data_IF_081878137464
#
_entry.id   IF_081878137464
#
_cell.length_a   1.000
_cell.length_b   1.000
_cell.length_c   1.000
_cell.angle_alpha   90.00
_cell.angle_beta   90.00
_cell.angle_gamma   90.00
#
_symmetry.space_group_name_H-M   'P 1'
#
loop_
_entity.id
_entity.type
_entity.pdbx_description
1 polymer ?
#
# COMPACT_ATOMS: atom_id res chain seq x y z
N UNK A 1 9.47 -22.50 13.21
CA UNK A 1 9.26 -22.51 11.88
C UNK A 1 7.89 -22.47 11.56
N UNK A 2 7.14 -23.57 11.68
CA UNK A 2 5.45 -23.59 11.31
C UNK A 2 4.84 -22.58 12.07
N UNK A 3 5.28 -21.92 13.29
CA UNK A 3 4.65 -20.87 13.98
C UNK A 3 4.89 -18.94 12.89
N UNK A 4 5.76 -19.48 12.58
CA UNK A 4 6.53 -18.16 12.04
C UNK A 4 6.00 -18.08 10.56
N UNK A 5 5.56 -19.14 9.45
CA UNK A 5 5.42 -19.10 8.30
C UNK A 5 3.58 -18.75 8.38
N UNK A 6 3.22 -19.33 9.73
CA UNK A 6 1.41 -19.05 10.12
C UNK A 6 1.41 -17.61 10.05
N UNK A 7 2.61 -16.79 10.77
CA UNK A 7 2.27 -15.57 10.42
C UNK A 7 2.22 -14.59 9.21
N UNK A 8 3.20 -15.08 9.22
CA UNK A 8 3.49 -14.18 8.19
C UNK A 8 2.51 -14.57 6.79
N UNK A 9 1.17 -15.92 6.86
CA UNK A 9 0.46 -16.08 6.03
C UNK A 9 -1.13 -15.56 6.29
N UNK A 10 -1.16 -15.26 7.83
CA UNK A 10 -2.05 -14.20 8.34
C UNK A 10 -1.35 -12.72 8.40
N UNK A 11 -0.66 -12.23 7.79
CA UNK A 11 -0.16 -11.01 7.50
C UNK A 11 -0.70 -10.92 6.05
N UNK A 12 -0.54 -11.55 5.06
CA UNK A 12 -1.05 -11.33 3.57
C UNK A 12 -2.86 -11.61 3.91
N UNK A 13 -2.88 -12.00 4.56
CA UNK A 13 -4.22 -12.26 4.66
C UNK A 13 -4.66 -10.93 5.19
N UNK A 14 -4.53 -10.24 6.37
CA UNK A 14 -4.87 -8.78 6.88
C UNK A 14 -4.81 -8.18 5.34
N UNK A 15 -3.27 -8.01 4.40
CA UNK A 15 -3.13 -6.90 3.76
C UNK A 15 -4.02 -7.12 2.61
N UNK A 16 -4.55 -8.19 2.03
CA UNK A 16 -5.56 -8.63 1.44
C UNK A 16 -6.86 -8.56 1.45
N UNK A 17 -7.27 -8.70 2.69
CA UNK A 17 -8.85 -8.18 3.22
C UNK A 17 -8.50 -6.52 3.29
N UNK A 18 -7.86 -5.89 3.58
CA UNK A 18 -7.59 -4.22 3.51
C UNK A 18 -7.42 -3.72 1.94
N UNK A 19 -6.91 -4.66 0.65
CA UNK A 19 -7.01 -4.63 -0.21
C UNK A 19 -8.34 -4.84 -0.86
N UNK A 20 -8.80 -5.85 -0.64
CA UNK A 20 -10.49 -6.19 -1.02
C UNK A 20 -10.98 -4.98 -0.97
N UNK A 21 -11.44 -4.47 0.66
CA UNK A 21 -12.19 -3.60 1.09
C UNK A 21 -11.72 -2.40 0.51
N UNK A 22 -10.57 -1.77 0.06
CA UNK A 22 -10.35 -0.34 -0.64
C UNK A 22 -10.72 -0.71 -2.23
N UNK A 23 -10.31 -2.02 -3.41
CA UNK A 23 -11.01 -2.05 -4.43
C UNK A 23 -12.55 -2.65 -4.35
N UNK A 24 -12.86 -2.77 -3.48
CA UNK A 24 -14.34 -2.44 -3.33
C UNK A 24 -15.05 -1.04 -3.46
N UNK A 25 -15.01 -0.72 -1.78
CA UNK A 25 -14.82 0.72 -2.15
C UNK A 25 -14.57 2.13 -3.32
N UNK A 26 -13.59 1.60 -4.15
CA UNK A 26 -13.07 2.44 -5.33
C UNK A 26 -14.24 2.20 -6.59
N UNK A 27 -14.65 0.82 -6.33
CA UNK A 27 -15.43 0.21 -7.54
C UNK A 27 -16.97 0.79 -7.11
N UNK A 28 -17.18 0.55 -6.28
CA UNK A 28 -18.55 1.28 -5.24
C UNK A 28 -18.90 3.06 -5.78
N UNK A 29 -17.96 3.66 -5.36
CA UNK A 29 -17.75 4.87 -5.82
C UNK A 29 -17.60 5.21 -7.69
N UNK A 30 -16.46 4.24 -8.10
CA UNK A 30 -16.54 4.78 -9.59
C UNK A 30 -17.78 3.96 -10.01
N UNK A 31 -18.61 3.24 -10.04
CA UNK A 31 -20.00 3.35 -10.21
C UNK A 31 -21.00 4.34 -10.01
N UNK A 32 -21.14 4.35 -8.84
CA UNK A 32 -22.10 6.24 -8.31
C UNK A 32 -21.74 7.42 -8.89
N UNK A 33 -20.76 7.25 -9.36
CA UNK A 33 -19.44 8.35 -9.91
C UNK A 33 -19.56 8.31 -11.10
N UNK A 34 -20.29 7.88 -11.81
CA UNK A 34 -20.53 7.82 -13.20
C UNK A 34 -19.15 7.19 -14.22
N UNK A 35 -18.48 6.86 -13.75
CA UNK A 35 -17.09 6.72 -14.18
C UNK A 35 -16.10 7.99 -14.34
N UNK A 36 -16.98 9.06 -13.64
CA UNK A 36 -16.21 10.71 -13.22
C UNK A 36 -15.18 10.92 -12.17
N UNK A 37 -15.36 9.83 -11.79
CA UNK A 37 -13.67 9.19 -10.56
C UNK A 37 -13.04 9.30 -11.35
N UNK A 38 -12.89 8.10 -12.29
CA UNK A 38 -11.77 7.65 -12.71
C UNK A 38 -11.31 8.83 -14.27
N UNK A 39 -12.23 9.51 -14.60
CA UNK A 39 -12.34 10.75 -15.86
C UNK A 39 -11.50 12.11 -14.62
N UNK A 40 -11.65 12.15 -13.58
CA UNK A 40 -11.28 13.41 -12.83
C UNK A 40 -10.16 13.23 -12.55
N UNK A 41 -9.23 11.73 -12.05
CA UNK A 41 -7.93 11.08 -11.41
C UNK A 41 -7.42 11.46 -12.99
N UNK A 42 -7.82 11.12 -14.36
CA UNK A 42 -7.41 10.99 -15.12
C UNK A 42 -6.94 12.79 -15.93
N UNK A 43 -6.96 13.65 -14.96
CA UNK A 43 -6.84 15.11 -15.93
C UNK A 43 -5.46 15.62 -16.12
N UNK A 44 -5.27 16.09 -17.36
CA UNK A 44 -3.80 16.79 -17.44
C UNK A 44 -3.29 18.04 -16.18
N UNK A 45 -2.12 17.31 -15.54
CA UNK A 45 -1.93 18.80 -14.80
C UNK A 45 -1.43 17.89 -13.68
N UNK A 46 -1.08 18.78 -12.26
CA UNK A 46 -0.29 18.47 -11.43
C UNK A 46 -1.32 17.92 -10.55
N UNK A 47 -2.64 17.94 -10.46
CA UNK A 47 -3.07 17.21 -9.23
C UNK A 47 -3.37 15.85 -8.62
N UNK A 48 -3.01 14.97 -10.34
CA UNK A 48 -2.58 13.79 -9.83
C UNK A 48 -1.62 13.33 -8.98
N UNK A 49 -0.63 13.66 -9.46
CA UNK A 49 0.21 13.64 -8.54
C UNK A 49 0.51 14.08 -6.91
N UNK A 50 0.08 15.48 -7.43
CA UNK A 50 -0.11 15.78 -5.28
C UNK A 50 -1.18 14.86 -4.53
N UNK A 51 -2.74 14.55 -5.18
CA UNK A 51 -3.08 13.52 -4.62
C UNK A 51 -2.29 12.52 -4.13
N UNK A 52 -1.81 11.56 -5.03
CA UNK A 52 -1.40 10.39 -5.12
C UNK A 52 -0.49 10.08 -3.46
N UNK A 53 0.78 11.37 -4.07
CA UNK A 53 1.73 11.90 -2.60
C UNK A 53 1.31 12.39 -1.62
N UNK A 54 -0.05 12.94 -1.64
CA UNK A 54 -0.40 13.06 0.00
C UNK A 54 -1.10 11.82 0.26
N UNK A 55 -1.55 10.90 -0.48
CA UNK A 55 -2.13 9.71 0.27
C UNK A 55 -0.47 8.59 0.54
N UNK A 56 0.34 9.18 -0.03
CA UNK A 56 1.31 8.13 0.39
C UNK A 56 1.76 8.57 1.48
N UNK A 57 1.93 9.88 1.68
CA UNK A 57 2.56 10.39 2.77
C UNK A 57 1.83 10.34 4.20
N UNK A 58 0.74 9.49 4.36
CA UNK A 58 -0.03 9.48 5.43
C UNK A 58 0.59 7.83 5.96
N UNK A 59 1.01 8.15 7.59
CA UNK A 59 1.31 7.06 7.89
C UNK A 59 0.80 5.58 7.53
N UNK A 60 1.59 4.75 7.81
CA UNK A 60 1.16 3.01 7.20
C UNK A 60 1.45 3.47 5.56
N UNK A 61 0.09 1.68 5.62
CA UNK A 61 0.48 1.64 3.88
C UNK A 61 -0.71 1.93 3.42
N UNK A 62 -2.00 2.15 4.34
CA UNK A 62 -3.31 2.22 3.25
C UNK A 62 -3.49 3.27 2.49
N UNK A 63 -2.78 4.52 2.01
CA UNK A 63 -2.80 5.48 1.61
C UNK A 63 -2.10 4.77 -0.22
N UNK A 64 -1.28 4.40 -0.34
CA UNK A 64 -0.52 3.64 -0.46
C UNK A 64 -1.37 2.34 -1.72
N UNK A 65 -2.36 1.96 -1.21
CA UNK A 65 -2.85 0.62 -1.54
C UNK A 65 -4.23 1.34 -2.49
N UNK A 66 -4.62 2.17 -1.98
CA UNK A 66 -5.60 3.11 -2.27
C UNK A 66 -5.21 3.58 -3.27
N UNK A 67 -4.11 4.03 -3.83
CA UNK A 67 -3.33 4.24 -5.22
C UNK A 67 -3.47 3.42 -5.82
N UNK A 68 -3.02 2.27 -5.75
CA UNK A 68 -2.63 1.20 -6.24
C UNK A 68 -4.24 0.96 -6.87
N UNK A 69 -5.03 0.73 -5.97
CA UNK A 69 -6.62 0.34 -6.46
C UNK A 69 -7.29 1.10 -7.42
N UNK A 70 -6.61 2.83 -7.33
CA UNK A 70 -7.11 3.48 -8.32
C UNK A 70 -6.45 3.51 -9.39
N UNK A 71 -5.36 2.71 -9.49
CA UNK A 71 -3.91 2.51 -11.12
C UNK A 71 -4.94 1.09 -11.51
N UNK A 72 -5.23 0.13 -10.91
CA UNK A 72 -5.96 -0.78 -11.33
C UNK A 72 -7.13 -0.83 -12.31
N UNK A 73 -7.78 0.37 -11.96
CA UNK A 73 -9.07 0.77 -12.81
C UNK A 73 -8.69 2.17 -13.80
N UNK A 74 -7.67 2.35 -13.84
CA UNK A 74 -7.08 3.38 -14.93
C UNK A 74 -7.37 5.03 -14.32
N UNK A 75 -7.62 5.01 -13.02
CA UNK A 75 -7.77 6.34 -12.10
C UNK A 75 -6.65 7.35 -12.51
N UNK A 76 -5.42 6.53 -12.07
CA UNK A 76 -4.43 7.33 -12.01
C UNK A 76 -3.53 6.58 -12.97
N UNK A 77 -2.01 7.40 -13.25
CA UNK A 77 -1.14 6.67 -14.07
C UNK A 77 0.08 6.59 -13.27
N UNK A 78 0.72 5.35 -14.28
CA UNK A 78 2.19 4.54 -12.92
C UNK A 78 2.74 5.78 -12.87
N UNK A 79 2.73 6.93 -13.62
CA UNK A 79 3.98 7.96 -12.45
C UNK A 79 3.46 8.57 -11.25
N UNK A 80 1.88 8.84 -11.11
CA UNK A 80 0.78 9.23 -10.45
C UNK A 80 1.45 8.28 -8.82
N UNK A 81 1.09 6.22 -9.41
CA UNK A 81 1.42 5.69 -8.32
C UNK A 81 3.11 5.44 -7.63
N UNK A 82 3.86 6.36 -8.70
CA UNK A 82 5.51 6.14 -8.51
C UNK A 82 5.51 7.02 -7.49
N UNK A 83 4.98 8.02 -7.32
CA UNK A 83 4.83 9.56 -6.77
C UNK A 83 4.29 9.25 -5.28
N UNK A 84 3.54 7.95 -5.70
CA UNK A 84 3.00 7.84 -3.77
C UNK A 84 3.80 6.65 -2.92
N UNK A 85 4.22 6.46 -3.82
CA UNK A 85 5.27 5.02 -3.76
C UNK A 85 6.90 5.78 -3.10
N UNK A 86 7.26 6.98 -3.64
CA UNK A 86 8.25 8.01 -3.46
C UNK A 86 7.60 8.48 -2.20
N UNK A 87 6.53 9.35 -1.62
CA UNK A 87 5.77 9.59 -0.74
C UNK A 87 6.16 8.75 0.48
N UNK A 88 5.95 7.89 0.36
CA UNK A 88 5.69 7.07 1.56
C UNK A 88 6.68 6.26 3.04
N UNK A 89 6.51 6.37 3.65
CA UNK A 89 7.51 5.90 4.89
C UNK A 89 7.12 4.23 5.41
N UNK A 90 5.68 3.56 4.73
CA UNK A 90 5.50 2.59 5.65
C UNK A 90 4.97 2.68 7.24
N UNK A 91 4.69 1.55 7.87
CA UNK A 91 4.60 1.38 9.40
C UNK A 91 5.98 2.47 9.86
N UNK A 92 6.99 2.21 9.13
CA UNK A 92 7.98 2.80 10.08
C UNK A 92 7.80 4.63 10.61
N UNK A 93 6.60 4.75 9.43
CA UNK A 93 6.48 6.11 10.06
C UNK A 93 5.90 6.58 11.30
N UNK A 94 5.60 5.52 11.95
CA UNK A 94 5.00 5.60 13.64
C UNK A 94 6.25 5.62 14.63
N UNK A 95 7.37 4.68 14.09
CA UNK A 95 8.77 4.69 15.33
C UNK A 95 9.15 5.70 14.75
N UNK A 96 9.28 6.55 13.43
CA UNK A 96 10.13 7.60 13.45
C UNK A 96 9.95 8.78 14.08
N UNK A 97 8.19 8.90 14.01
CA UNK A 97 7.46 10.37 14.69
C UNK A 97 7.55 9.49 16.75
N UNK A 98 7.84 9.08 16.83
CA UNK A 98 8.15 8.39 18.33
C UNK A 98 9.67 8.60 18.72
N UNK A 99 10.69 8.64 17.71
CA UNK A 99 11.79 8.43 18.29
C UNK A 99 12.71 9.61 17.57
N UNK A 100 11.90 10.35 16.21
CA UNK A 100 13.04 11.51 16.22
C UNK A 100 12.10 12.72 15.39
N UNK A 101 10.82 12.71 16.57
CA UNK A 101 9.25 13.62 15.27
C UNK A 101 9.73 14.82 14.48
N UNK A 102 10.56 15.63 15.00
CA UNK A 102 11.06 17.05 14.29
C UNK A 102 11.70 16.53 12.88
N UNK A 103 12.63 15.78 12.74
CA UNK A 103 13.23 15.09 11.31
C UNK A 103 12.18 14.27 10.82
N UNK A 104 11.28 13.53 11.30
CA UNK A 104 10.54 12.81 10.58
C UNK A 104 9.42 13.36 9.67
N UNK A 105 9.13 14.87 10.72
CA UNK A 105 8.02 15.42 9.84
C UNK A 105 8.79 16.03 8.32
N UNK A 106 10.05 16.52 8.73
CA UNK A 106 11.07 17.40 7.95
C UNK A 106 11.08 16.16 6.91
N UNK A 107 11.50 14.81 7.03
CA UNK A 107 11.54 13.80 5.96
C UNK A 107 9.94 13.59 5.48
N UNK A 108 9.40 13.61 6.09
CA UNK A 108 7.76 13.29 5.57
C UNK A 108 7.85 14.73 4.29
N UNK A 109 7.62 15.83 4.56
CA UNK A 109 8.04 17.24 3.93
C UNK A 109 8.82 16.92 2.84
N UNK A 110 9.51 16.43 3.00
CA UNK A 110 10.69 16.44 1.38
C UNK A 110 10.65 15.08 1.00
N UNK A 111 10.00 13.27 1.22
CA UNK A 111 9.37 12.49 0.55
C UNK A 111 7.77 13.02 0.09
N UNK A 112 7.43 13.89 0.47
CA UNK A 112 6.02 14.57 -0.44
C UNK A 112 6.24 15.34 -1.67
N UNK A 113 7.46 16.31 -1.57
CA UNK A 113 7.67 17.24 -2.40
C UNK A 113 8.49 16.43 -3.69
N UNK A 114 9.19 15.18 -2.88
CA UNK A 114 9.58 14.68 -4.23
C UNK A 114 9.13 13.69 -4.83
N UNK A 115 7.68 13.09 -3.83
CA UNK A 115 7.08 12.45 -4.57
C UNK A 115 6.01 13.07 -5.81
N UNK A 116 5.82 14.11 -5.42
CA UNK A 116 4.57 14.92 -6.84
C UNK A 116 6.06 15.38 -7.71
N UNK A 117 7.07 15.79 -7.40
CA UNK A 117 8.22 15.78 -8.47
C UNK A 117 8.22 15.05 -9.70
N UNK A 118 8.65 13.76 -8.49
CA UNK A 118 9.17 12.23 -8.99
C UNK A 118 7.81 11.53 -10.04
N UNK A 119 7.03 11.34 -9.38
CA UNK A 119 5.62 11.08 -9.95
C UNK A 119 5.70 11.70 -11.26
N UNK A 120 5.34 12.93 -11.34
CA UNK A 120 5.56 13.71 -12.73
C UNK A 120 6.53 13.56 -13.22
N UNK A 121 7.66 13.34 -13.26
CA UNK A 121 8.71 13.29 -13.88
C UNK A 121 8.78 11.75 -14.39
N UNK A 122 8.45 11.00 -13.74
CA UNK A 122 8.52 9.45 -13.75
C UNK A 122 7.57 9.26 -14.92
N UNK A 123 6.13 9.82 -14.55
CA UNK A 123 4.84 9.73 -16.07
C UNK A 123 5.57 9.92 -17.38
N UNK A 124 6.10 10.92 -17.33
CA UNK A 124 7.00 11.63 -18.77
C UNK A 124 7.97 10.61 -19.53
N UNK A 125 8.78 10.23 -18.36
CA UNK A 125 9.72 9.17 -19.15
C UNK A 125 9.51 8.01 -19.41
N UNK A 126 8.37 7.37 -18.48
CA UNK A 126 7.19 6.37 -19.31
C UNK A 126 6.43 6.22 -20.44
N UNK A 127 5.95 7.56 -20.60
CA UNK A 127 5.29 7.88 -21.92
C UNK A 127 5.86 7.95 -23.29
N UNK A 128 7.04 8.60 -23.13
CA UNK A 128 8.30 8.57 -23.81
C UNK A 128 9.08 7.68 -23.86
N UNK A 129 9.01 6.54 -23.45
CA UNK A 129 10.38 5.09 -23.31
C UNK A 129 8.91 4.12 -24.20
N UNK A 130 7.55 4.31 -24.44
CA UNK A 130 6.70 3.58 -24.74
C UNK A 130 6.56 2.28 -24.11
N UNK A 131 7.07 2.38 -22.56
CA UNK A 131 6.64 1.65 -21.56
C UNK A 131 5.33 1.16 -21.14
N UNK A 132 4.48 1.89 -21.49
CA UNK A 132 2.62 1.78 -21.17
C UNK A 132 2.24 1.05 -22.48
N UNK A 133 2.94 0.32 -23.01
CA UNK A 133 2.51 -1.06 -23.49
C UNK A 133 2.00 -2.08 -22.61
N UNK A 134 1.06 -2.04 -21.73
CA UNK A 134 0.53 -2.50 -20.79
C UNK A 134 -0.99 -1.90 -20.16
N UNK A 135 -1.77 -2.16 -20.59
CA UNK A 135 -3.37 -1.54 -20.36
C UNK A 135 -3.86 -1.46 -18.49
N UNK A 136 -4.37 -0.72 -18.39
CA UNK A 136 -4.73 -0.93 -16.89
C UNK A 136 -6.31 -2.02 -17.39
N UNK A 137 -6.75 -2.80 -16.34
CA UNK A 137 -7.16 -3.70 -16.45
C UNK A 137 -8.37 -3.41 -16.91
N UNK A 138 -9.01 -3.61 -18.36
CA UNK A 138 -10.43 -3.24 -18.90
C UNK A 138 -11.59 -2.45 -18.62
N UNK A 139 -11.47 -1.80 -17.77
CA UNK A 139 -12.32 -0.73 -16.85
C UNK A 139 -11.58 0.93 -17.51
N UNK A 140 -10.57 0.86 -18.29
CA UNK A 140 -9.87 2.00 -18.77
C UNK A 140 -10.80 1.92 -20.19
N UNK A 141 -11.14 1.06 -20.86
CA UNK A 141 -12.25 1.20 -22.33
C UNK A 141 -13.34 0.83 -21.66
N UNK A 142 -14.04 1.51 -20.22
CA UNK A 142 -15.55 2.15 -19.93
C UNK A 142 -15.74 3.18 -20.81
N UNK A 143 -16.30 2.65 -22.15
CA UNK A 143 -16.90 3.85 -23.04
C UNK A 143 -18.06 4.05 -22.54
N UNK A 144 -18.52 5.30 -22.65
CA UNK A 144 -20.21 5.19 -22.53
C UNK A 144 -21.20 4.38 -22.22
N UNK A 145 -20.64 4.03 -23.01
CA UNK A 145 -22.12 2.69 -23.34
C UNK A 145 -22.29 1.18 -22.00
N UNK A 146 -20.64 1.13 -21.42
CA UNK A 146 -20.79 0.17 -20.04
C UNK A 146 -21.30 0.58 -18.50
N UNK A 147 -20.87 2.38 -18.71
CA UNK A 147 -21.63 2.53 -17.34
C UNK A 147 -22.93 2.22 -17.20
N UNK A 148 -23.68 2.23 -16.40
CA UNK A 148 -25.08 1.92 -16.07
C UNK A 148 -25.88 3.40 -16.39
N UNK A 149 -26.75 3.05 -17.59
CA UNK A 149 -27.79 3.99 -17.69
C UNK A 149 -28.37 4.66 -15.88
N UNK A 150 -29.21 5.71 -15.74
CA UNK A 150 -29.83 6.46 -14.56
C UNK A 150 -30.85 5.38 -14.37
N UNK A 151 -31.28 4.67 -15.32
CA UNK A 151 -32.29 3.57 -15.30
C UNK A 151 -32.09 2.42 -14.65
N UNK A 152 -30.90 1.71 -15.13
CA UNK A 152 -30.13 0.74 -14.32
C UNK A 152 -29.51 0.69 -13.31
N UNK A 153 -29.04 1.80 -13.10
CA UNK A 153 -28.77 1.92 -11.78
C UNK A 153 -29.44 2.29 -10.71
N UNK A 154 -30.83 2.31 -10.93
CA UNK A 154 -32.61 2.42 -10.10
C UNK A 154 -32.77 0.95 -9.87
N UNK A 155 -32.60 -0.20 -11.09
CA UNK A 155 -32.70 -1.19 -11.09
C UNK A 155 -32.02 -1.94 -10.12
N UNK A 156 -30.33 -1.61 -10.36
CA UNK A 156 -29.37 -1.82 -9.05
C UNK A 156 -29.67 -1.71 -7.95
N UNK A 157 -30.52 -0.89 -7.58
CA UNK A 157 -31.05 0.11 -6.37
C UNK A 157 -32.33 -0.50 -6.36
N UNK A 158 -33.01 -1.50 -6.14
CA UNK A 158 -34.26 -1.40 -5.82
C UNK A 158 -34.80 -0.67 -4.74
N UNK A 159 -36.23 -0.20 -4.13
CA UNK A 159 -36.03 0.46 -2.99
C UNK A 159 -36.92 -0.44 -1.97
N UNK A 160 -36.42 -1.50 -2.09
CA UNK A 160 -36.07 -2.97 -0.89
C UNK A 160 -35.06 -3.93 -0.94
N UNK A 161 -35.02 -4.01 0.15
CA UNK A 161 -33.59 -4.20 0.26
C UNK A 161 -33.26 -6.14 0.14
N UNK A 162 -33.22 -6.26 -0.78
CA UNK A 162 -32.67 -7.93 -1.67
C UNK A 162 -31.27 -8.42 -1.05
N UNK A 163 -31.31 -8.98 -0.44
CA UNK A 163 -30.26 -10.32 -0.14
C UNK A 163 -29.46 -10.92 -0.78
N UNK A 164 -30.16 -10.90 -2.30
CA UNK A 164 -29.67 -12.59 -3.13
C UNK A 164 -28.48 -11.63 -3.69
N UNK A 165 -27.65 -12.65 -4.60
CA UNK A 165 -26.83 -13.40 -3.75
C UNK A 165 -26.70 -13.81 -2.52
N UNK A 166 -27.55 -15.16 -1.92
CA UNK A 166 -26.65 -15.16 -0.14
C UNK A 166 -25.66 -16.06 0.18
N UNK A 167 -24.61 -16.68 -1.04
CA UNK A 167 -23.71 -17.60 -0.95
C UNK A 167 -22.53 -16.35 -0.96
N UNK A 168 -22.41 -15.57 -2.14
CA UNK A 168 -21.60 -14.85 -1.27
C UNK A 168 -21.56 -13.88 -0.39
N UNK A 169 -22.63 -13.34 0.14
CA UNK A 169 -22.30 -12.93 1.10
C UNK A 169 -21.95 -13.37 2.29
N UNK A 170 -22.85 -14.31 2.61
CA UNK A 170 -22.22 -15.08 3.71
C UNK A 170 -20.59 -15.71 3.60
N UNK A 171 -19.98 -15.93 2.46
CA UNK A 171 -18.78 -16.11 1.69
C UNK A 171 -17.98 -14.96 2.48
N UNK A 172 -17.81 -14.23 1.97
CA UNK A 172 -17.24 -12.31 2.49
C UNK A 172 -17.66 -12.17 4.15
N UNK A 173 -18.80 -12.00 4.43
CA UNK A 173 -18.84 -12.19 5.52
C UNK A 173 -18.25 -13.18 6.51
N UNK A 174 -18.24 -14.09 6.33
CA UNK A 174 -18.04 -15.10 7.31
C UNK A 174 -16.39 -15.32 7.10
N UNK A 175 -15.36 -14.55 5.74
CA UNK A 175 -14.02 -14.19 6.26
C UNK A 175 -13.67 -12.93 6.75
N UNK A 176 -14.41 -11.83 6.71
CA UNK A 176 -14.31 -10.81 7.08
C UNK A 176 -14.67 -10.63 8.97
N UNK A 177 -15.96 -11.84 9.54
CA UNK A 177 -15.75 -11.96 10.83
C UNK A 177 -14.45 -12.94 11.29
N UNK A 178 -14.39 -14.00 10.38
CA UNK A 178 -12.74 -14.58 11.05
C UNK A 178 -11.21 -13.70 11.20
N UNK A 179 -11.70 -12.92 10.06
CA UNK A 179 -10.35 -12.09 10.61
C UNK A 179 -10.67 -11.01 11.34
N UNK A 180 -11.81 -10.10 11.94
CA UNK A 180 -11.99 -9.68 13.22
C UNK A 180 -12.11 -10.39 14.09
N UNK A 181 -12.07 -11.60 14.76
CA UNK A 181 -11.56 -12.76 15.68
C UNK A 181 -10.32 -13.12 15.60
N UNK A 182 -9.45 -13.24 14.88
CA UNK A 182 -8.06 -13.25 14.59
C UNK A 182 -7.33 -12.03 15.17
N UNK A 183 -8.38 -10.84 14.91
CA UNK A 183 -7.57 -9.05 15.22
C UNK A 183 -7.74 -9.25 16.82
N UNK A 184 -8.85 -9.80 17.41
CA UNK A 184 -9.28 -9.57 18.73
C UNK A 184 -8.70 -10.49 19.63
N UNK A 185 -8.32 -11.97 18.88
CA UNK A 185 -7.47 -12.44 19.68
C UNK A 185 -5.41 -11.93 19.93
N UNK A 186 -5.02 -10.76 18.96
CA UNK A 186 -4.26 -10.41 19.18
C UNK A 186 -3.82 -9.19 20.01
N UNK A 187 -5.18 -8.63 20.09
CA UNK A 187 -4.82 -7.71 21.41
C UNK A 187 -5.50 -8.29 22.85
N UNK A 188 -5.85 -9.57 23.09
CA UNK A 188 -6.02 -10.04 24.19
C UNK A 188 -4.67 -10.70 24.86
N UNK A 189 -3.87 -10.96 23.94
CA UNK A 189 -2.30 -11.65 23.87
C UNK A 189 -1.48 -10.34 24.63
N UNK A 190 -2.18 -9.33 23.54
CA UNK A 190 -1.25 -7.96 24.14
C UNK A 190 -1.69 -7.51 25.75
N UNK A 191 -2.70 -7.43 26.20
CA UNK A 191 -3.44 -6.92 27.23
C UNK A 191 -2.38 -7.84 28.21
N UNK A 192 -2.65 -9.25 28.67
CA UNK A 192 -1.72 -10.00 29.30
C UNK A 192 -0.41 -9.40 29.24
N UNK A 193 0.68 -9.44 28.30
CA UNK A 193 1.42 -8.97 28.14
C UNK A 193 2.08 -7.39 29.26
N UNK A 194 0.73 -6.68 28.46
CA UNK A 194 0.71 -4.67 29.54
C UNK A 194 0.71 -4.83 30.68
N UNK A 195 -0.14 -5.90 31.30
CA UNK A 195 -0.71 -6.16 32.55
C UNK A 195 0.53 -6.69 33.43
N UNK A 196 1.89 -7.11 33.06
CA UNK A 196 3.36 -7.05 33.79
C UNK A 196 4.26 -5.99 33.75
N UNK A 197 4.25 -5.31 32.88
CA UNK A 197 4.75 -3.97 33.00
C UNK A 197 3.97 -2.72 32.91
N UNK A 198 3.69 -2.01 34.03
CA UNK A 198 3.41 -0.55 34.06
C UNK A 198 4.10 0.57 33.87
N UNK A 199 4.61 0.60 32.72
CA UNK A 199 5.21 1.55 32.61
C UNK A 199 5.12 2.07 31.03
N UNK A 200 4.74 3.51 30.52
CA UNK A 200 4.80 3.69 29.56
C UNK A 200 3.85 3.84 28.75
N UNK A 201 2.93 4.23 27.92
CA UNK A 201 1.90 4.17 26.80
C UNK A 201 2.65 4.22 25.83
N UNK A 202 3.16 3.46 25.20
CA UNK A 202 4.19 2.77 24.01
C UNK A 202 2.52 2.55 23.18
N UNK A 203 2.40 3.84 22.14
CA UNK A 203 1.27 3.26 20.95
C UNK A 203 2.36 1.93 20.33
N UNK A 204 2.20 0.59 20.74
CA UNK A 204 2.89 -0.27 20.41
C UNK A 204 2.33 -0.46 18.87
N UNK A 205 2.69 -0.42 18.01
CA UNK A 205 2.48 -0.61 16.23
C UNK A 205 1.37 -1.75 16.39
N UNK A 206 1.79 -2.45 16.76
CA UNK A 206 0.04 -3.79 16.89
C UNK A 206 -1.07 -2.87 17.30
N UNK A 207 -1.47 -1.92 18.07
CA UNK A 207 -2.90 -0.83 18.14
C UNK A 207 -3.60 -0.31 17.22
N UNK A 208 -2.48 0.17 16.01
CA UNK A 208 -2.81 0.65 14.81
C UNK A 208 -3.46 0.25 13.68
N UNK A 209 -2.42 -1.34 13.85
CA UNK A 209 -3.05 -1.99 12.95
C UNK A 209 -4.33 -2.99 12.75
N UNK A 210 -4.93 -2.96 14.09
CA UNK A 210 -5.77 -3.29 15.01
C UNK A 210 -7.14 -2.42 14.30
N UNK A 211 -7.16 -1.31 14.59
CA UNK A 211 -7.98 0.24 14.39
C UNK A 211 -7.76 0.00 12.86
N UNK A 212 -6.67 0.05 12.55
CA UNK A 212 -6.93 0.19 10.94
C UNK A 212 -7.70 -1.16 10.09
N UNK A 213 -7.32 -2.15 10.50
CA UNK A 213 -7.70 -3.69 9.85
C UNK A 213 -9.48 -3.76 10.40
N UNK A 214 -9.73 -3.33 12.00
CA UNK A 214 -10.94 -3.39 12.42
C UNK A 214 -11.99 -3.01 11.86
N UNK A 215 -11.68 -1.54 11.67
CA UNK A 215 -12.72 -0.46 11.06
C UNK A 215 -12.68 -0.79 9.22
N UNK A 216 -11.91 -1.34 9.01
CA UNK A 216 -12.17 -1.65 7.12
C UNK A 216 -12.49 -2.99 7.01
N UNK A 217 -12.55 -4.20 7.84
CA UNK A 217 -13.68 -4.83 7.72
C UNK A 217 -15.00 -4.86 8.55
N UNK A 218 -15.01 -3.79 9.34
CA UNK A 218 -16.75 -3.38 9.72
C UNK A 218 -16.85 -2.64 8.40
N UNK A 219 -16.10 -1.89 7.57
CA UNK A 219 -16.50 -1.46 6.67
C UNK A 219 -16.86 -2.17 5.18
N UNK A 220 -16.45 -3.10 5.44
CA UNK A 220 -16.88 -4.54 4.68
C UNK A 220 -17.69 -5.47 4.36
N UNK A 221 -17.35 -5.67 6.22
CA UNK A 221 -19.38 -5.97 6.45
C UNK A 221 -20.58 -5.34 6.13
N UNK A 222 -20.18 -3.61 6.26
CA UNK A 222 -21.45 -3.18 5.67
C UNK A 222 -21.77 -2.87 4.26
N UNK A 223 -20.66 -3.32 3.44
CA UNK A 223 -20.52 -3.36 2.16
C UNK A 223 -21.49 -4.67 1.54
N UNK A 224 -21.17 -5.78 2.55
CA UNK A 224 -21.60 -6.89 1.94
C UNK A 224 -23.03 -6.86 1.99
N UNK A 225 -23.40 -5.92 2.72
CA UNK A 225 -25.02 -6.74 3.82
C UNK A 225 -26.01 -5.49 3.03
N UNK A 226 -24.97 -3.75 2.54
CA UNK A 226 -25.65 -2.57 2.07
C UNK A 226 -26.04 -2.46 0.95
N UNK A 227 -24.97 -3.35 0.08
CA UNK A 227 -24.63 -2.99 -1.48
C UNK A 227 -25.88 -3.79 -2.23
N UNK A 228 -26.13 -3.58 -3.20
CA UNK A 228 -26.95 -4.11 -4.19
C UNK A 228 -26.57 -5.27 -4.46
N UNK A 229 -27.51 -5.75 -5.29
CA UNK A 229 -27.56 -7.46 -5.22
C UNK A 229 -26.50 -8.01 -6.69
N UNK A 230 -27.07 -6.51 -7.46
CA UNK A 230 -26.25 -7.12 -8.61
C UNK A 230 -24.58 -6.83 -8.90
N UNK A 231 -24.18 -5.79 -8.16
CA UNK A 231 -23.01 -5.03 -7.79
C UNK A 231 -22.37 -6.09 -7.25
N UNK A 232 -23.00 -6.04 -5.95
CA UNK A 232 -22.29 -7.72 -5.04
C UNK A 232 -21.66 -8.88 -6.15
N UNK A 233 -23.03 -9.54 -7.02
CA UNK A 233 -22.73 -10.66 -7.80
C UNK A 233 -21.44 -9.97 -8.85
N UNK A 234 -21.86 -9.59 -9.19
CA UNK A 234 -20.89 -9.09 -10.94
C UNK A 234 -19.51 -8.60 -10.35
N UNK A 235 -19.63 -7.52 -9.48
CA UNK A 235 -18.43 -7.00 -9.14
C UNK A 235 -18.05 -6.77 -8.50
N UNK A 236 -18.68 -7.43 -7.28
CA UNK A 236 -17.85 -7.37 -5.81
C UNK A 236 -17.25 -9.09 -5.72
N UNK A 237 -18.07 -10.39 -6.15
CA UNK A 237 -17.96 -11.33 -6.14
C UNK A 237 -17.55 -12.15 -7.38
N UNK A 238 -18.06 -11.88 -8.52
CA UNK A 238 -17.04 -12.73 -9.97
C UNK A 238 -15.73 -11.85 -10.16
N UNK A 239 -15.97 -10.50 -10.38
CA UNK A 239 -14.39 -9.92 -10.63
C UNK A 239 -13.79 -9.26 -9.37
N UNK A 240 -14.21 -8.70 -8.61
CA UNK A 240 -12.97 -8.76 -7.74
C UNK A 240 -12.39 -10.03 -6.58
N UNK A 241 -13.75 -10.81 -6.06
CA UNK A 241 -13.47 -11.72 -5.33
C UNK A 241 -12.64 -12.73 -6.08
N UNK A 242 -13.15 -13.55 -6.68
CA UNK A 242 -12.44 -14.36 -7.80
C UNK A 242 -11.57 -14.25 -8.65
N UNK A 243 -11.02 -13.02 -9.59
CA UNK A 243 -10.57 -12.78 -10.59
C UNK A 243 -8.83 -12.00 -9.89
N UNK A 244 -9.04 -11.13 -8.76
CA UNK A 244 -8.45 -10.42 -8.55
C UNK A 244 -7.52 -11.05 -7.26
N UNK A 245 -8.26 -10.84 -5.86
CA UNK A 245 -7.56 -11.84 -4.85
C UNK A 245 -6.85 -12.56 -4.97
N UNK A 246 -7.04 -13.76 -5.59
CA UNK A 246 -6.46 -15.18 -5.98
C UNK A 246 -4.57 -14.72 -6.39
N UNK A 247 -4.87 -14.13 -7.16
CA UNK A 247 -3.26 -13.46 -7.67
C UNK A 247 -2.59 -12.46 -6.62
N UNK A 248 -3.26 -11.65 -5.73
CA UNK A 248 -2.91 -10.52 -5.03
C UNK A 248 -2.73 -11.04 -3.93
N UNK A 249 -3.25 -12.29 -3.25
CA UNK A 249 -3.03 -13.20 -2.09
C UNK A 249 -1.67 -13.97 -2.12
N UNK A 250 -1.39 -14.52 -3.48
CA UNK A 250 -0.23 -15.82 -3.61
C UNK A 250 0.99 -14.92 -3.99
N UNK A 251 0.88 -13.63 -4.43
CA UNK A 251 1.67 -12.99 -4.61
C UNK A 251 2.45 -12.25 -3.37
N UNK A 252 1.65 -11.72 -2.40
CA UNK A 252 1.45 -10.86 -1.03
C UNK A 252 2.01 -12.14 -0.08
N UNK A 253 1.39 -13.30 -0.08
CA UNK A 253 2.25 -14.66 0.71
C UNK A 253 2.95 -15.13 0.65
N UNK A 254 3.66 -14.84 -1.30
CA UNK A 254 5.10 -15.58 -1.52
C UNK A 254 5.91 -14.43 -1.56
N UNK A 255 5.70 -12.78 -1.56
CA UNK A 255 6.84 -12.19 -1.23
C UNK A 255 7.51 -12.19 0.18
N UNK A 256 5.99 -12.13 0.94
CA UNK A 256 6.62 -11.85 2.37
C UNK A 256 7.19 -13.01 2.88
N UNK A 257 6.68 -14.73 2.76
CA UNK A 257 7.70 -16.16 3.02
C UNK A 257 9.17 -16.33 2.45
N UNK A 258 9.07 -15.44 1.18
CA UNK A 258 10.53 -15.03 0.38
C UNK A 258 11.44 -14.33 0.89
N UNK A 259 10.95 -13.15 1.51
CA UNK A 259 11.51 -12.04 2.44
C UNK A 259 12.08 -13.07 3.67
N UNK A 260 10.78 -13.40 4.67
CA UNK A 260 11.11 -13.96 5.75
C UNK A 260 12.85 -15.38 6.00
N UNK A 261 12.21 -15.94 4.62
CA UNK A 261 13.40 -16.48 4.09
C UNK A 261 14.60 -16.30 3.74
N UNK A 262 14.80 -14.88 3.13
CA UNK A 262 15.70 -13.93 2.90
C UNK A 262 16.53 -13.41 4.21
N UNK A 263 15.74 -12.68 4.91
CA UNK A 263 15.71 -12.03 6.30
C UNK A 263 16.70 -13.06 7.13
N UNK A 264 16.34 -14.18 7.14
CA UNK A 264 17.06 -15.35 8.48
C UNK A 264 18.08 -15.69 7.81
N UNK A 265 18.38 -15.42 6.82
CA UNK A 265 19.87 -15.84 6.22
C UNK A 265 20.74 -15.03 5.93
N UNK A 266 20.72 -13.55 5.90
CA UNK A 266 21.17 -12.43 5.20
C UNK A 266 21.56 -11.35 6.47
N UNK A 267 22.52 -11.36 7.36
CA UNK A 267 22.39 -10.57 8.24
C UNK A 267 22.50 -8.92 7.70
N UNK A 268 21.65 -8.42 7.40
CA UNK A 268 21.35 -7.16 6.94
C UNK A 268 21.94 -5.49 7.44
N UNK A 269 22.38 -5.96 9.00
CA UNK A 269 23.24 -5.37 9.64
C UNK A 269 24.49 -5.53 8.86
N UNK A 270 25.04 -6.05 8.03
CA UNK A 270 26.44 -6.27 7.99
C UNK A 270 26.45 -4.95 6.25
N UNK A 271 25.35 -4.80 5.57
CA UNK A 271 25.40 -4.14 4.66
C UNK A 271 25.42 -2.64 4.96
N UNK A 272 25.25 -2.30 6.53
CA UNK A 272 25.12 -0.93 6.63
C UNK A 272 26.72 -0.37 7.48
N UNK A 273 27.40 -1.45 7.86
CA UNK A 273 28.84 -0.84 8.38
C UNK A 273 29.30 -0.52 7.03
N UNK A 274 29.24 -0.35 6.28
CA UNK A 274 30.44 0.41 5.53
C UNK A 274 30.40 2.60 5.68
N UNK A 275 31.84 3.10 5.31
CA UNK A 275 31.35 4.47 5.03
C UNK A 275 30.90 5.35 3.96
N UNK A 276 30.86 6.22 4.26
CA UNK A 276 30.24 6.81 2.76
C UNK A 276 28.97 6.52 2.12
N UNK A 277 29.64 6.20 0.28
CA UNK A 277 28.83 5.33 -0.68
C UNK A 277 28.31 4.03 -0.36
N UNK A 278 29.44 3.83 0.31
CA UNK A 278 28.88 1.91 0.64
C UNK A 278 27.48 1.95 0.89
N UNK A 279 27.96 2.73 2.36
CA UNK A 279 26.43 2.65 3.16
C UNK A 279 25.03 3.42 2.62
N UNK A 280 25.56 4.08 1.57
CA UNK A 280 24.31 4.49 0.74
C UNK A 280 23.57 3.56 -0.69
N UNK A 281 24.75 2.75 -0.77
CA UNK A 281 23.96 1.90 -1.92
C UNK A 281 23.76 0.87 -1.39
N UNK A 282 23.87 0.46 0.33
CA UNK A 282 23.68 -0.38 1.34
C UNK A 282 22.11 -0.53 1.14
N UNK A 283 21.60 0.73 2.03
CA UNK A 283 20.73 0.85 2.72
C UNK A 283 19.51 1.24 1.04
N UNK A 284 20.32 1.74 0.19
CA UNK A 284 19.30 1.68 -1.10
C UNK A 284 18.63 0.23 -1.84
N UNK A 285 19.86 -0.80 -1.27
CA UNK A 285 19.99 -2.06 -1.72
C UNK A 285 18.58 -3.09 -0.96
N UNK A 286 18.86 -2.53 0.43
CA UNK A 286 17.44 -2.69 1.54
C UNK A 286 16.59 -2.61 1.19
N UNK A 287 15.99 -1.25 1.01
CA UNK A 287 15.14 -0.55 0.59
C UNK A 287 14.93 -1.41 -0.88
N UNK A 288 15.51 -1.90 -1.59
CA UNK A 288 14.68 -2.96 -2.41
C UNK A 288 13.69 -3.78 -2.59
N UNK A 289 14.03 -4.07 -0.75
CA UNK A 289 13.31 -5.37 -0.37
C UNK A 289 11.29 -4.87 0.12
N UNK A 290 10.38 -5.17 -0.34
CA UNK A 290 9.34 -4.89 -0.25
C UNK A 290 8.83 -5.11 1.16
N UNK A 291 9.11 -4.29 1.59
CA UNK A 291 8.84 -4.53 3.56
C UNK A 291 9.35 -3.60 4.74
N UNK A 292 8.02 -3.85 5.27
CA UNK A 292 8.84 -2.95 6.28
C UNK A 292 10.09 -3.03 6.95
N UNK A 293 10.04 -4.58 7.62
CA UNK A 293 11.46 -4.79 8.24
C UNK A 293 13.06 -4.39 7.81
N UNK A 294 12.90 -4.56 6.88
CA UNK A 294 14.67 -4.05 6.47
C UNK A 294 14.74 -2.31 6.47
N UNK A 295 13.66 -1.73 6.36
CA UNK A 295 13.62 0.19 6.34
C UNK A 295 13.72 0.56 7.64
N UNK A 296 13.46 -0.48 8.94
CA UNK A 296 13.18 -0.57 10.67
C UNK A 296 15.25 -0.41 10.57
N UNK A 297 16.15 -1.24 9.78
CA UNK A 297 17.06 -0.92 10.52
C UNK A 297 17.89 -0.07 10.52
N UNK A 298 17.31 0.68 9.30
CA UNK A 298 17.86 2.61 8.77
C UNK A 298 17.59 3.25 9.80
N UNK A 299 15.96 3.46 9.99
CA UNK A 299 15.40 3.91 10.73
C UNK A 299 16.60 3.67 12.10
N UNK A 300 16.57 3.23 12.64
CA UNK A 300 17.33 2.81 14.09
C UNK A 300 18.45 2.48 14.22
N UNK A 301 19.02 2.88 13.19
CA UNK A 301 20.75 2.93 13.03
C UNK A 301 20.89 4.47 13.17
N UNK A 302 19.30 4.96 12.09
CA UNK A 302 19.99 6.40 12.19
C UNK A 302 19.08 7.33 13.69
N UNK A 303 18.51 6.92 14.48
CA UNK A 303 17.91 7.50 15.94
C UNK A 303 19.37 7.36 16.34
N UNK A 304 19.91 6.07 16.65
CA UNK A 304 21.48 5.83 17.34
C UNK A 304 22.59 6.52 16.75
N UNK A 305 22.35 7.76 15.73
CA UNK A 305 23.43 8.44 15.46
C UNK A 305 24.72 7.82 14.60
N UNK A 306 24.34 6.64 13.86
CA UNK A 306 25.29 5.69 12.78
C UNK A 306 24.59 5.68 11.90
N UNK A 307 24.24 6.06 11.20
CA UNK A 307 23.45 6.43 9.92
C UNK A 307 23.22 8.18 9.51
N UNK A 308 23.93 8.98 8.49
CA UNK A 308 23.73 9.74 7.71
C UNK A 308 21.95 10.53 7.69
N UNK A 309 21.61 11.37 7.32
CA UNK A 309 20.45 11.49 7.10
C UNK A 309 19.96 11.51 5.18
N UNK A 310 20.94 11.48 4.56
CA UNK A 310 21.61 11.34 3.44
C UNK A 310 20.87 9.45 3.43
N UNK A 311 21.79 9.11 3.79
CA UNK A 311 21.30 7.32 3.73
C UNK A 311 19.71 6.98 4.43
N UNK A 312 19.64 7.82 5.17
CA UNK A 312 17.73 7.34 5.66
C UNK A 312 17.22 8.11 4.69
N UNK A 313 17.23 9.11 3.65
CA UNK A 313 16.32 9.89 3.31
C UNK A 313 16.63 9.14 1.82
N UNK A 314 17.57 8.57 1.17
CA UNK A 314 17.76 7.71 0.10
C UNK A 314 17.24 6.56 0.53
N UNK A 315 17.05 5.85 1.89
CA UNK A 315 16.32 4.74 1.50
C UNK A 315 15.01 4.62 1.61
N UNK A 316 14.56 5.79 2.91
CA UNK A 316 12.95 6.12 2.77
C UNK A 316 12.89 6.39 1.04
N UNK A 317 12.84 6.70 0.62
CA UNK A 317 12.82 6.80 -1.31
C UNK A 317 12.96 5.83 -1.87
N UNK A 318 13.59 4.93 -1.56
CA UNK A 318 13.63 3.41 -2.71
C UNK A 318 12.64 2.63 -1.59
N UNK A 319 12.41 2.50 -0.60
CA UNK A 319 11.51 1.69 -0.34
C UNK A 319 10.56 2.11 0.02
N UNK A 320 9.16 0.85 -0.45
CA UNK A 320 7.47 1.04 -0.58
C UNK A 320 6.99 0.68 0.47
N UNK A 321 7.64 0.29 1.71
CA UNK A 321 6.87 -0.90 2.65
C UNK A 321 5.85 -2.05 2.27
N UNK A 322 5.18 -2.14 2.09
CA UNK A 322 4.13 -3.01 1.85
C UNK A 322 3.12 -2.74 0.63
N UNK A 323 3.37 -1.31 0.37
CA UNK A 323 2.43 -0.92 -0.50
C UNK A 323 3.24 -1.36 -2.08
N UNK A 324 4.21 -2.02 -2.37
CA UNK A 324 4.06 -2.29 -3.67
C UNK A 324 4.03 -3.87 -4.09
N UNK A 325 3.31 -4.54 -3.10
CA UNK A 325 2.80 -6.07 -3.04
C UNK A 325 1.64 -6.02 -3.99
N UNK A 326 0.61 -5.27 -3.97
CA UNK A 326 -0.93 -5.43 -4.56
C UNK A 326 -0.53 -5.23 -6.40
N UNK A 327 0.59 -4.05 -6.13
CA UNK A 327 1.48 -3.62 -7.68
C UNK A 327 1.78 -5.02 -8.27
N UNK A 328 2.52 -5.45 -7.48
CA UNK A 328 3.12 -6.57 -8.18
C UNK A 328 2.16 -7.74 -8.55
N UNK A 329 0.57 -7.86 -7.92
CA UNK A 329 -0.31 -8.62 -7.80
C UNK A 329 -1.06 -8.45 -9.20
N UNK A 330 -0.90 -6.87 -9.62
CA UNK A 330 -2.00 -6.31 -11.02
C UNK A 330 -0.82 -6.38 -12.40
N UNK A 331 0.49 -5.86 -12.14
CA UNK A 331 1.32 -5.98 -12.70
C UNK A 331 2.52 -5.91 -12.36
N UNK A 332 3.71 -6.97 -12.62
CA UNK A 332 4.88 -7.49 -12.55
C UNK A 332 5.73 -6.07 -13.25
N UNK A 333 5.43 -5.88 -14.45
CA UNK A 333 6.16 -4.85 -15.19
C UNK A 333 6.18 -3.56 -14.43
N UNK A 334 5.17 -3.10 -13.98
CA UNK A 334 4.81 -1.79 -13.55
C UNK A 334 5.16 -1.54 -11.88
N UNK A 335 4.89 -2.90 -11.54
CA UNK A 335 5.79 -2.67 -10.07
C UNK A 335 6.94 -2.82 -10.60
N UNK A 336 8.01 -3.53 -11.11
CA UNK A 336 9.25 -3.21 -11.56
C UNK A 336 9.86 -1.93 -12.02
N UNK A 337 8.84 -1.17 -12.91
CA UNK A 337 9.18 0.25 -13.14
C UNK A 337 9.25 1.29 -12.66
N UNK A 338 8.39 0.99 -11.67
CA UNK A 338 8.42 2.04 -9.81
C UNK A 338 9.48 2.09 -9.51
N UNK A 339 9.38 0.36 -9.31
CA UNK A 339 10.78 -0.01 -8.11
C UNK A 339 11.96 1.16 -8.70
N UNK A 340 12.05 0.58 -10.18
CA UNK A 340 13.27 1.37 -10.73
C UNK A 340 13.71 2.92 -10.71
N UNK A 341 12.28 3.50 -10.85
CA UNK A 341 12.24 4.65 -10.70
C UNK A 341 12.37 5.63 -8.91
N UNK A 342 11.95 4.86 -8.36
CA UNK A 342 12.23 4.88 -6.72
C UNK A 342 14.08 4.73 -6.54
N UNK A 343 14.89 3.65 -7.42
CA UNK A 343 15.79 3.46 -6.81
C UNK A 343 16.95 4.66 -7.51
N UNK A 344 16.75 5.20 -8.63
CA UNK A 344 17.26 6.01 -9.64
C UNK A 344 17.63 7.68 -8.54
N UNK A 345 16.19 7.93 -8.28
CA UNK A 345 15.41 8.92 -7.36
C UNK A 345 16.42 9.17 -6.31
N UNK A 346 15.93 7.74 -5.47
CA UNK A 346 16.48 7.61 -4.02
C UNK A 346 18.40 7.66 -3.55
N UNK A 347 18.96 7.27 -5.14
CA UNK A 347 20.43 7.14 -5.61
C UNK A 347 20.98 8.87 -5.81
N UNK A 348 19.77 9.23 -6.50
CA UNK A 348 20.43 10.48 -6.73
C UNK A 348 20.67 11.51 -5.81
N UNK A 349 19.16 11.46 -5.39
CA UNK A 349 18.78 12.74 -4.02
C UNK A 349 19.83 12.32 -2.90
N UNK A 350 19.79 10.88 -2.32
CA UNK A 350 20.60 10.80 -1.45
C UNK A 350 22.30 10.90 -1.61
N UNK A 351 23.08 10.65 -3.07
CA UNK A 351 24.49 10.74 -3.44
C UNK A 351 24.72 11.94 -3.16
N UNK A 352 23.71 12.88 -3.71
CA UNK A 352 23.94 14.87 -3.77
C UNK A 352 23.51 15.41 -2.24
N UNK A 353 23.00 14.58 -1.16
CA UNK A 353 23.12 15.35 -0.02
C UNK A 353 24.56 14.76 0.61
N UNK A 354 24.75 13.43 0.59
CA UNK A 354 26.05 13.07 1.21
C UNK A 354 27.08 14.04 0.66
N UNK A 355 27.22 14.18 -0.79
CA UNK A 355 28.04 15.26 -1.38
C UNK A 355 28.65 16.27 -0.74
N UNK A 356 27.09 16.74 -0.11
CA UNK A 356 26.69 18.21 0.92
C UNK A 356 27.13 18.60 2.18
N UNK A 357 27.47 17.05 2.26
CA UNK A 357 27.71 16.59 4.01
C UNK A 357 26.53 16.31 5.08
N UNK A 358 25.27 15.91 4.67
CA UNK A 358 24.40 15.44 5.16
C UNK A 358 24.14 13.89 5.46
#
# INVERSE_FOLDING_TARGET
MMNALANELLQAALITSLVFVMMAVIELISVLSHGRFVRAGAHEGLGPYLLTSFLGVTPGCAGVYLVDSMFSRGAVSLGAVTGALLATAGDEAFIMLAMFPSTALLLFAILFVVGVVGGWLSDRVFKMSGLMAGEPCALADLHDEDLPTEQELQRWWPPHLQLRPLLPRLVIAGVLVGLLVALASRLTEHHEALSTAATAVRSTPGTFEVWIFGTMAMLGLALTFLAPSHWLEEHLWHHLALHHMPQIFAWTAGALVAVHLLTTRVPLDQLLRGHGVWMLLGACLLGLIPISGPHLVVVTLFASGHVPFSVLLANSLVQDGHGLLPLLGISVRSALLAKFANLVIGLALGAALMALGF
#
